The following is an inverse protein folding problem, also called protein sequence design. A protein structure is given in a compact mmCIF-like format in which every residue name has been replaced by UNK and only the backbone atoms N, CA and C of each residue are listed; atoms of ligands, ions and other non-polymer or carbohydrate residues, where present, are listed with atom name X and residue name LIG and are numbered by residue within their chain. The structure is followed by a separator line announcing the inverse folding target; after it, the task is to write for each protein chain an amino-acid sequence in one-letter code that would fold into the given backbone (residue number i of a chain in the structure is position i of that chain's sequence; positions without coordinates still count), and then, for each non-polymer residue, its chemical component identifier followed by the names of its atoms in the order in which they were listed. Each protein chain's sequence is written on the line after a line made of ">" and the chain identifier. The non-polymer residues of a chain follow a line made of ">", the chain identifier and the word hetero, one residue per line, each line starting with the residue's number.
data_IF_653137529822
#
_entry.id   IF_653137529822
#
_cell.length_a   1.000
_cell.length_b   1.000
_cell.length_c   1.000
_cell.angle_alpha   90.00
_cell.angle_beta   90.00
_cell.angle_gamma   90.00
#
_symmetry.space_group_name_H-M   'P 1'
#
loop_
_entity.id
_entity.type
_entity.pdbx_description
1 polymer ?
#
# COMPACT_ATOMS: atom_id res chain seq x y z
N UNK A 1 -2.23 10.90 7.35
CA UNK A 1 -1.61 10.26 6.43
C UNK A 1 -1.01 10.97 5.23
N UNK A 2 -1.40 12.35 5.06
CA UNK A 2 -0.83 13.35 4.06
C UNK A 2 0.70 13.83 4.01
N UNK A 3 1.37 13.36 5.34
CA UNK A 3 2.51 14.28 5.99
C UNK A 3 4.06 13.20 6.01
N UNK A 4 3.82 12.64 4.69
CA UNK A 4 4.48 11.90 4.19
C UNK A 4 5.49 12.89 3.04
N UNK A 5 6.44 12.54 2.43
CA UNK A 5 7.52 13.35 1.74
C UNK A 5 6.65 12.70 0.26
N UNK A 6 6.03 12.40 -0.37
CA UNK A 6 4.73 12.15 -1.39
C UNK A 6 3.82 11.28 -0.90
N UNK A 7 2.92 11.26 -1.34
CA UNK A 7 1.73 10.31 -1.48
C UNK A 7 0.98 9.86 -3.05
N UNK A 8 -0.08 8.99 -2.84
CA UNK A 8 -0.95 9.11 -4.11
C UNK A 8 -1.90 8.08 -3.28
N UNK A 9 -3.14 8.48 -4.12
CA UNK A 9 -4.51 8.17 -3.46
C UNK A 9 -5.39 6.90 -4.06
N UNK A 10 -5.49 5.84 -4.02
CA UNK A 10 -6.24 4.68 -5.22
C UNK A 10 -7.84 5.03 -5.39
N UNK A 11 -8.37 4.93 -6.04
CA UNK A 11 -9.86 4.64 -5.93
C UNK A 11 -10.31 3.89 -7.21
N UNK A 12 -10.89 2.12 -6.98
CA UNK A 12 -11.56 1.74 -7.44
C UNK A 12 -13.08 2.24 -7.89
N UNK A 13 -14.02 3.39 -7.88
CA UNK A 13 -14.88 4.23 -7.80
C UNK A 13 -15.03 4.41 -9.37
N UNK A 14 -14.44 4.18 -10.06
CA UNK A 14 -14.88 4.23 -11.53
C UNK A 14 -14.02 5.37 -12.47
N UNK A 15 -14.46 6.70 -11.74
CA UNK A 15 -13.64 7.82 -11.92
C UNK A 15 -12.53 8.77 -10.98
N UNK A 16 -11.63 9.67 -11.19
CA UNK A 16 -10.75 10.24 -10.23
C UNK A 16 -11.80 11.35 -9.69
N UNK A 17 -11.55 11.36 -8.52
CA UNK A 17 -12.03 12.26 -7.27
C UNK A 17 -11.10 12.89 -6.57
N UNK A 18 -11.60 14.29 -6.31
CA UNK A 18 -10.83 15.31 -5.46
C UNK A 18 -11.07 14.56 -4.23
N UNK A 19 -10.15 14.64 -3.24
CA UNK A 19 -10.09 13.76 -1.93
C UNK A 19 -9.24 14.97 -1.03
N UNK A 20 -9.49 16.11 -1.63
CA UNK A 20 -7.92 16.97 -0.66
C UNK A 20 -7.65 18.32 -2.01
N UNK A 21 -7.08 19.03 -0.45
CA UNK A 21 -5.88 20.18 -1.98
C UNK A 21 -4.81 20.11 -0.84
N UNK A 22 -3.93 20.13 -1.94
CA UNK A 22 -2.32 20.06 -1.55
C UNK A 22 -1.76 21.01 -1.38
N UNK A 23 -0.90 21.41 -0.07
CA UNK A 23 0.00 22.57 -0.19
C UNK A 23 0.28 23.98 -0.71
N UNK A 24 0.58 23.56 -2.31
CA UNK A 24 0.47 24.52 -3.44
C UNK A 24 -0.87 24.75 -3.83
N UNK A 25 -1.92 24.57 -3.35
CA UNK A 25 -3.17 24.55 -3.94
C UNK A 25 -3.94 24.01 -4.95
N UNK A 26 -3.04 23.00 -5.61
CA UNK A 26 -3.32 21.74 -6.52
C UNK A 26 -4.83 21.01 -6.06
N UNK A 27 -5.16 20.14 -6.67
CA UNK A 27 -6.28 19.40 -6.03
C UNK A 27 -5.60 17.86 -6.45
N UNK A 28 -5.93 17.46 -5.10
CA UNK A 28 -5.29 16.29 -4.51
C UNK A 28 -6.56 15.08 -5.33
N UNK A 29 -5.95 14.26 -5.99
CA UNK A 29 -7.14 13.66 -7.37
C UNK A 29 -6.34 12.05 -6.73
N UNK A 30 -7.91 10.78 -7.18
CA UNK A 30 -7.42 9.57 -7.04
C UNK A 30 -6.76 9.22 -7.89
N UNK A 31 -5.88 8.19 -8.00
CA UNK A 31 -5.68 7.23 -9.03
C UNK A 31 -6.54 6.31 -9.38
N UNK A 32 -7.20 6.43 -10.35
CA UNK A 32 -7.88 5.14 -10.82
C UNK A 32 -7.67 3.76 -10.81
N UNK A 33 -8.16 2.81 -10.53
CA UNK A 33 -7.96 1.49 -10.17
C UNK A 33 -8.71 0.72 -11.63
N UNK A 34 -8.50 0.32 -12.45
CA UNK A 34 -9.00 -0.33 -13.73
C UNK A 34 -9.95 -1.46 -12.64
N UNK A 35 -11.15 -1.07 -13.94
CA UNK A 35 -11.90 -2.13 -13.01
C UNK A 35 -12.04 -3.66 -12.91
N UNK A 36 -12.06 -4.39 -11.59
CA UNK A 36 -11.59 -5.76 -11.30
C UNK A 36 -13.16 -6.44 -10.89
N UNK A 37 -13.41 -7.71 -11.57
CA UNK A 37 -14.47 -8.30 -10.74
C UNK A 37 -14.20 -9.08 -9.06
N UNK A 38 -14.43 -8.26 -7.95
CA UNK A 38 -14.28 -8.81 -7.09
C UNK A 38 -15.10 -9.41 -6.58
N UNK A 39 -14.58 -10.60 -6.05
CA UNK A 39 -15.58 -11.86 -5.07
C UNK A 39 -15.27 -11.53 -3.72
N UNK A 40 -16.48 -11.96 -3.33
CA UNK A 40 -17.32 -12.46 -1.63
C UNK A 40 -16.21 -13.46 -1.20
N UNK A 41 -15.60 -13.17 -0.08
CA UNK A 41 -14.96 -14.33 0.45
C UNK A 41 -15.72 -15.57 1.22
N UNK A 42 -15.66 -16.75 1.24
CA UNK A 42 -16.42 -17.40 2.11
C UNK A 42 -15.56 -18.59 2.94
N UNK A 43 -15.79 -18.45 4.34
CA UNK A 43 -15.06 -19.02 5.37
C UNK A 43 -15.67 -20.94 4.98
N UNK A 44 -16.39 -21.35 3.96
CA UNK A 44 -16.99 -22.65 4.24
C UNK A 44 -15.81 -22.80 2.80
N UNK A 45 -15.65 -21.89 1.84
CA UNK A 45 -14.45 -21.91 1.04
C UNK A 45 -13.10 -21.73 1.28
N UNK A 46 -12.07 -21.71 2.46
CA UNK A 46 -11.29 -21.50 2.81
C UNK A 46 -10.97 -20.37 2.74
N UNK A 47 -11.67 -18.81 2.69
CA UNK A 47 -11.24 -17.90 2.87
C UNK A 47 -11.46 -17.20 4.01
N UNK A 48 -10.52 -16.37 4.62
CA UNK A 48 -10.32 -15.86 5.89
C UNK A 48 -11.22 -14.67 6.27
N UNK A 49 -12.53 -14.47 5.54
CA UNK A 49 -13.68 -13.20 5.65
C UNK A 49 -14.75 -13.47 4.80
N UNK A 50 -15.71 -12.87 5.19
CA UNK A 50 -17.37 -13.46 4.15
C UNK A 50 -17.48 -11.80 3.68
N UNK A 51 -16.09 -11.15 3.73
CA UNK A 51 -16.45 -9.53 3.02
C UNK A 51 -15.47 -9.36 1.30
N UNK A 52 -15.37 -8.41 0.79
CA UNK A 52 -15.03 -8.33 -0.41
C UNK A 52 -13.68 -8.60 -0.11
N UNK A 53 -13.08 -9.62 -1.55
CA UNK A 53 -11.70 -9.79 -1.48
C UNK A 53 -10.77 -8.50 -1.68
N UNK A 54 -9.84 -8.14 -1.36
CA UNK A 54 -9.15 -6.93 -1.62
C UNK A 54 -7.79 -7.65 -2.38
N UNK A 55 -7.47 -8.73 -2.47
CA UNK A 55 -6.00 -9.21 -3.25
C UNK A 55 -5.81 -8.77 -4.46
N UNK A 56 -6.89 -9.25 -5.35
CA UNK A 56 -6.57 -8.58 -6.73
C UNK A 56 -6.80 -7.06 -6.65
N UNK A 57 -7.40 -5.95 -6.38
CA UNK A 57 -7.35 -4.78 -5.85
C UNK A 57 -5.80 -4.50 -5.93
N UNK A 58 -5.60 -4.64 -5.10
CA UNK A 58 -3.76 -4.39 -4.31
C UNK A 58 -2.43 -5.01 -4.92
N UNK A 59 -3.04 -6.14 -5.84
CA UNK A 59 -2.28 -6.58 -7.09
C UNK A 59 -1.95 -5.44 -8.51
N UNK A 60 -3.84 -5.14 -8.77
CA UNK A 60 -3.51 -3.83 -9.49
C UNK A 60 -2.94 -2.41 -9.22
N UNK A 61 -2.91 -2.33 -7.80
CA UNK A 61 -2.18 -0.90 -7.09
C UNK A 61 -0.67 -1.32 -7.03
N UNK A 62 -0.11 -2.32 -7.34
CA UNK A 62 1.38 -2.18 -6.84
C UNK A 62 1.70 -2.21 -8.43
N UNK A 63 1.28 -2.72 -9.40
CA UNK A 63 1.16 -2.88 -11.29
C UNK A 63 1.21 -1.12 -11.41
N UNK A 64 0.26 -0.21 -10.73
CA UNK A 64 0.22 1.05 -11.01
C UNK A 64 1.39 1.85 -10.34
N UNK A 65 1.64 1.62 -8.87
CA UNK A 65 2.71 2.01 -8.51
C UNK A 65 4.56 1.56 -9.18
N UNK A 66 4.23 0.84 -9.70
CA UNK A 66 5.53 0.56 -10.87
C UNK A 66 5.77 1.39 -11.55
N UNK A 67 4.27 1.32 -12.72
CA UNK A 67 4.30 2.14 -13.52
C UNK A 67 4.45 3.76 -13.21
N UNK A 68 3.72 3.94 -12.61
CA UNK A 68 4.08 5.47 -11.91
C UNK A 68 5.76 5.54 -11.36
N UNK A 69 6.34 4.65 -10.59
CA UNK A 69 7.73 5.02 -10.32
C UNK A 69 8.14 5.64 -9.28
N UNK A 70 7.47 6.50 -8.59
CA UNK A 70 7.47 7.71 -7.37
C UNK A 70 7.79 6.38 -6.12
N UNK A 71 7.69 5.52 -6.04
CA UNK A 71 7.90 4.60 -5.11
C UNK A 71 9.87 4.79 -4.77
N UNK A 72 10.57 4.67 -5.86
CA UNK A 72 11.54 4.04 -5.90
C UNK A 72 12.83 5.62 -5.88
N UNK A 73 12.10 6.79 -5.72
CA UNK A 73 12.57 8.12 -5.16
C UNK A 73 13.11 7.92 -3.45
N UNK A 74 12.22 7.41 -2.55
CA UNK A 74 12.08 7.27 -1.03
C UNK A 74 12.37 6.11 -0.24
N UNK A 75 13.08 6.28 0.56
CA UNK A 75 13.54 4.36 1.61
C UNK A 75 13.05 3.46 1.60
N UNK A 76 11.23 4.32 2.12
CA UNK A 76 10.22 3.16 2.36
C UNK A 76 8.73 3.97 1.61
N UNK A 77 8.13 2.73 1.87
CA UNK A 77 6.10 3.23 1.00
C UNK A 77 5.82 2.48 2.22
N UNK A 78 4.67 3.22 2.42
CA UNK A 78 3.61 2.65 3.35
C UNK A 78 2.40 2.65 2.77
N UNK A 79 1.94 1.62 2.79
CA UNK A 79 0.40 1.25 2.46
C UNK A 79 -0.57 1.58 3.97
N UNK A 80 -1.48 2.69 3.73
CA UNK A 80 -2.35 2.77 4.41
C UNK A 80 -3.79 2.98 4.37
N UNK A 81 -4.85 2.52 4.76
CA UNK A 81 -6.30 2.27 4.48
C UNK A 81 -6.95 3.35 4.72
N UNK A 82 -8.04 4.04 3.59
CA UNK A 82 -8.07 5.40 4.24
C UNK A 82 -9.06 5.44 5.45
N UNK A 83 -9.30 4.78 6.44
CA UNK A 83 -10.26 4.96 7.45
C UNK A 83 -8.82 4.48 8.80
N UNK A 84 -7.43 4.71 8.69
CA UNK A 84 -6.97 4.74 9.30
C UNK A 84 -6.15 5.75 9.93
N UNK A 85 -5.99 6.19 11.19
CA UNK A 85 -5.01 7.08 11.79
C UNK A 85 -3.18 6.67 11.93
N UNK A 86 -3.24 7.61 10.89
CA UNK A 86 -1.53 7.52 10.58
C UNK A 86 -0.63 8.88 11.14
N UNK A 87 0.66 8.78 11.40
CA UNK A 87 1.18 10.10 11.65
C UNK A 87 2.72 9.75 11.40
N UNK A 88 2.76 10.26 10.29
CA UNK A 88 4.57 10.22 10.03
C UNK A 88 5.66 10.11 10.84
N UNK A 89 5.63 11.17 11.24
CA UNK A 89 6.29 11.92 12.66
C UNK A 89 6.67 10.57 13.53
N UNK A 90 5.61 9.93 14.42
CA UNK A 90 5.94 9.01 14.70
C UNK A 90 6.86 7.50 13.96
N UNK A 91 6.27 7.93 13.02
CA UNK A 91 6.84 6.02 12.09
C UNK A 91 8.42 6.91 11.64
N UNK A 92 8.69 7.74 11.52
CA UNK A 92 10.04 8.06 10.76
C UNK A 92 11.09 7.33 12.15
N UNK A 93 11.31 8.20 13.17
CA UNK A 93 12.23 7.49 14.25
C UNK A 93 12.69 6.28 14.15
N UNK A 94 11.48 5.49 14.53
CA UNK A 94 11.18 4.03 14.37
C UNK A 94 12.28 2.97 13.16
N UNK A 95 12.05 3.98 11.71
CA UNK A 95 12.45 3.39 10.92
C UNK A 95 13.80 3.88 10.58
N UNK A 96 14.48 5.29 10.87
CA UNK A 96 15.79 5.59 11.06
C UNK A 96 16.83 4.38 11.27
N UNK A 97 16.88 3.41 12.23
CA UNK A 97 17.70 2.54 12.32
C UNK A 97 17.74 1.17 11.29
N UNK A 98 17.03 1.33 10.92
CA UNK A 98 16.58 0.44 9.73
C UNK A 98 17.13 0.87 8.14
N UNK A 99 17.68 2.49 7.99
CA UNK A 99 17.71 2.83 6.81
C UNK A 99 18.54 3.06 6.11
N UNK A 100 19.02 2.45 5.18
CA UNK A 100 20.75 2.35 4.75
C UNK A 100 20.64 1.42 3.44
N UNK A 101 21.68 1.55 2.46
CA UNK A 101 21.08 1.11 1.20
C UNK A 101 21.42 -0.16 0.94
N UNK A 102 20.31 -0.68 0.03
CA UNK A 102 20.05 -2.32 -0.13
C UNK A 102 19.22 -2.79 1.37
N UNK A 103 18.77 -1.62 2.13
CA UNK A 103 17.90 -2.28 3.53
C UNK A 103 16.74 -3.00 2.58
N UNK A 104 16.20 -4.28 2.87
CA UNK A 104 15.43 -5.10 2.82
C UNK A 104 14.44 -6.01 3.71
N UNK A 105 13.60 -4.76 4.28
CA UNK A 105 12.25 -4.91 5.13
C UNK A 105 11.04 -4.89 4.55
N UNK A 106 10.46 -5.57 5.14
CA UNK A 106 8.59 -5.61 5.48
C UNK A 106 8.59 -5.87 7.15
N UNK A 107 8.02 -4.47 7.31
CA UNK A 107 8.04 -4.32 8.73
C UNK A 107 6.50 -5.24 9.29
N UNK A 108 6.44 -6.07 10.23
CA UNK A 108 5.84 -6.62 10.78
C UNK A 108 4.81 -6.01 11.95
N UNK A 109 3.16 -6.11 11.82
CA UNK A 109 2.69 -5.28 13.01
C UNK A 109 1.81 -6.21 13.66
N UNK A 110 1.65 -7.48 13.57
CA UNK A 110 1.30 -8.69 14.17
C UNK A 110 2.19 -9.63 13.77
N UNK A 111 2.83 -10.71 14.77
CA UNK A 111 3.36 -12.10 14.76
C UNK A 111 2.64 -12.59 15.27
N UNK A 112 1.35 -13.00 15.48
CA UNK A 112 1.21 -13.60 16.91
C UNK A 112 1.14 -15.04 16.30
N UNK A 113 0.73 -15.04 14.94
CA UNK A 113 0.83 -16.50 14.13
C UNK A 113 1.59 -16.54 12.89
N UNK A 114 2.68 -16.13 12.98
CA UNK A 114 3.66 -15.90 11.94
C UNK A 114 3.58 -14.55 11.20
N UNK A 115 4.42 -14.26 9.73
CA UNK A 115 4.74 -12.76 9.20
C UNK A 115 3.17 -13.31 8.40
N UNK A 116 2.39 -12.25 8.51
CA UNK A 116 1.33 -12.02 7.17
C UNK A 116 1.13 -10.73 6.62
N UNK A 117 0.32 -10.47 5.78
CA UNK A 117 -0.16 -8.67 5.53
C UNK A 117 -1.27 -8.56 6.47
N UNK A 118 -1.27 -7.77 7.49
CA UNK A 118 -2.45 -7.24 8.43
C UNK A 118 -2.86 -6.00 8.19
N UNK A 119 -4.28 -5.87 7.95
CA UNK A 119 -4.63 -4.49 7.83
C UNK A 119 -4.50 -3.59 8.07
N UNK A 120 -4.92 -2.41 7.90
CA UNK A 120 -5.06 -0.86 8.18
C UNK A 120 -3.61 0.03 7.60
N UNK A 121 -2.18 -1.04 8.10
CA UNK A 121 -1.08 -0.13 7.32
C UNK A 121 0.03 -1.58 7.25
N UNK A 122 0.58 -1.58 6.18
CA UNK A 122 2.10 -2.14 5.81
C UNK A 122 2.96 -1.42 5.57
N UNK A 123 4.24 -1.80 5.84
CA UNK A 123 5.29 -0.96 5.75
C UNK A 123 6.65 -1.38 4.98
N UNK A 124 7.14 -1.13 3.77
CA UNK A 124 8.06 -1.55 2.71
C UNK A 124 8.79 -0.34 2.71
N UNK A 125 10.55 -1.60 2.75
CA UNK A 125 11.63 -0.84 2.57
C UNK A 125 11.71 -0.62 0.80
N UNK A 126 12.34 0.24 0.17
CA UNK A 126 12.69 0.40 -1.30
C UNK A 126 12.41 -1.12 -2.38
N UNK A 127 13.87 -1.78 -1.38
CA UNK A 127 14.25 -3.27 -2.01
C UNK A 127 13.33 -4.13 -1.61
N UNK A 128 12.49 -4.29 -0.23
CA UNK A 128 11.19 -4.73 -0.82
C UNK A 128 10.48 -5.15 -1.55
N UNK A 129 9.64 -3.36 -2.10
CA UNK A 129 8.78 -3.02 -3.17
C UNK A 129 9.55 -3.70 -4.36
N UNK A 130 11.24 -3.24 -4.37
CA UNK A 130 11.26 -4.26 -5.94
C UNK A 130 11.56 -5.66 -6.02
N UNK A 131 11.79 -6.33 -4.55
CA UNK A 131 12.11 -7.59 -4.58
C UNK A 131 10.16 -8.34 -5.04
N UNK A 132 9.26 -7.70 -4.53
CA UNK A 132 8.01 -7.93 -4.80
C UNK A 132 7.77 -7.91 -5.89
N UNK A 133 7.89 -6.40 -6.55
CA UNK A 133 7.59 -6.29 -8.20
C UNK A 133 8.35 -6.99 -9.46
N UNK A 134 8.97 -7.32 -8.75
CA UNK A 134 9.76 -8.52 -9.62
C UNK A 134 9.31 -9.85 -9.10
N UNK A 135 9.16 -10.31 -8.29
CA UNK A 135 8.55 -11.84 -7.83
C UNK A 135 7.38 -12.12 -8.54
N UNK A 136 6.30 -10.89 -8.49
CA UNK A 136 4.55 -10.67 -8.74
C UNK A 136 4.29 -11.46 -9.34
N UNK A 137 4.72 -12.17 -10.60
CA UNK A 137 3.90 -13.31 -11.43
C UNK A 137 4.19 -14.26 -10.69
N UNK A 138 5.00 -14.99 -9.93
CA UNK A 138 4.44 -15.85 -8.62
C UNK A 138 3.41 -15.66 -7.66
N UNK A 139 2.69 -14.98 -7.77
CA UNK A 139 1.57 -14.64 -6.66
C UNK A 139 0.52 -14.61 -7.49
N UNK A 140 0.10 -14.68 -8.76
CA UNK A 140 -1.16 -15.03 -9.72
C UNK A 140 -1.90 -15.98 -10.20
#
# INVERSE_FOLDING_TARGET
>A
IFACDDYAVFSDGGDSRTVGINPDGSELKTIVIPPIHQEIGNFAAGATTNSWLNTKTFLQVWDLCKKDGRFSRYDWSVKVDPDAVFFPSRLRPRLKAHTWQGANFYIVNCNRWGPALFGSMEIFSKQAVLTYLTGQHQCR
#
